data_IF_582638893944
#
_entry.id   IF_582638893944
#
_cell.length_a   1.000
_cell.length_b   1.000
_cell.length_c   1.000
_cell.angle_alpha   90.00
_cell.angle_beta   90.00
_cell.angle_gamma   90.00
#
_symmetry.space_group_name_H-M   'P 1'
#
loop_
_entity.id
_entity.type
_entity.pdbx_description
1 polymer ?
#
# COMPACT_ATOMS: atom_id res chain seq x y z
N UNK A 1 -19.61 -18.04 -2.76
CA UNK A 1 -18.57 -16.83 -2.91
C UNK A 1 -17.89 -16.99 -3.71
N UNK A 2 -17.94 -15.57 -4.60
CA UNK A 2 -17.35 -15.10 -5.60
C UNK A 2 -16.21 -14.80 -5.11
N UNK A 3 -14.82 -14.93 -5.21
CA UNK A 3 -13.50 -14.59 -4.62
C UNK A 3 -13.61 -13.01 -5.34
N UNK A 4 -13.21 -12.00 -4.27
CA UNK A 4 -12.73 -10.82 -5.16
C UNK A 4 -11.63 -10.97 -6.01
N UNK A 5 -11.43 -9.81 -7.14
CA UNK A 5 -10.24 -9.94 -7.94
C UNK A 5 -9.76 -8.62 -8.08
N UNK A 6 -8.44 -8.39 -7.59
CA UNK A 6 -8.28 -7.06 -7.07
C UNK A 6 -6.65 -6.89 -8.22
N UNK A 7 -6.61 -5.91 -8.58
CA UNK A 7 -5.15 -5.16 -9.58
C UNK A 7 -4.56 -4.36 -8.86
N UNK A 8 -2.81 -4.75 -8.63
CA UNK A 8 -1.90 -3.33 -8.49
C UNK A 8 -1.65 -2.61 -9.13
N UNK A 9 -1.36 -1.29 -9.34
CA UNK A 9 -0.80 -0.29 -9.70
C UNK A 9 0.25 0.43 -9.51
N UNK A 10 1.27 0.58 -10.18
CA UNK A 10 2.35 1.02 -9.78
C UNK A 10 2.73 2.69 -10.34
N UNK A 11 4.03 3.64 -10.05
CA UNK A 11 4.23 4.75 -10.88
C UNK A 11 4.86 4.77 -12.32
N UNK A 12 4.56 2.65 -12.66
CA UNK A 12 5.41 2.38 -13.81
C UNK A 12 4.48 2.14 -14.58
N UNK A 13 3.05 1.89 -14.14
CA UNK A 13 1.94 2.07 -15.28
C UNK A 13 1.75 2.97 -15.84
N UNK A 14 2.15 4.71 -15.40
CA UNK A 14 2.05 5.42 -15.68
C UNK A 14 0.66 5.99 -15.58
N UNK A 15 -0.14 7.09 -15.92
CA UNK A 15 -1.35 7.80 -16.02
C UNK A 15 -2.35 6.65 -15.94
N UNK A 16 -2.78 5.33 -15.62
CA UNK A 16 -3.52 4.56 -16.11
C UNK A 16 -5.45 5.58 -16.66
N UNK A 17 -5.46 5.08 -17.50
CA UNK A 17 -7.00 6.21 -18.09
C UNK A 17 -8.18 5.54 -17.81
N UNK A 18 -9.20 6.42 -17.77
CA UNK A 18 -10.53 5.80 -17.09
C UNK A 18 -10.75 4.48 -17.93
N UNK A 19 -10.45 4.57 -19.23
CA UNK A 19 -11.13 3.51 -19.99
C UNK A 19 -10.68 2.10 -19.67
N UNK A 20 -9.29 2.16 -19.44
CA UNK A 20 -8.26 0.81 -18.63
C UNK A 20 -9.23 0.36 -17.75
N UNK A 21 -9.27 1.18 -16.44
CA UNK A 21 -9.74 0.97 -15.77
C UNK A 21 -11.38 0.47 -15.57
N UNK A 22 -12.05 0.78 -16.92
CA UNK A 22 -13.15 0.10 -17.21
C UNK A 22 -13.42 -1.25 -17.67
N UNK A 23 -12.29 -1.39 -18.45
CA UNK A 23 -12.24 -2.83 -19.06
C UNK A 23 -11.77 -3.72 -18.06
N UNK A 24 -10.78 -3.21 -17.01
CA UNK A 24 -10.78 -4.05 -16.09
C UNK A 24 -11.89 -4.57 -15.06
N UNK A 25 -12.87 -3.46 -14.75
CA UNK A 25 -14.26 -4.08 -14.02
C UNK A 25 -14.65 -4.77 -14.91
N UNK A 26 -15.06 -4.52 -16.61
CA UNK A 26 -15.99 -5.53 -17.02
C UNK A 26 -15.09 -6.69 -17.01
N UNK A 27 -14.26 -6.88 -16.66
CA UNK A 27 -13.25 -8.07 -16.82
C UNK A 27 -13.51 -8.84 -15.57
N UNK A 28 -14.36 -8.20 -14.37
CA UNK A 28 -14.67 -8.65 -13.13
C UNK A 28 -13.69 -8.38 -12.03
N UNK A 29 -12.75 -7.22 -12.84
CA UNK A 29 -11.99 -6.67 -11.50
C UNK A 29 -12.76 -5.90 -9.83
N UNK A 30 -12.59 -6.11 -9.21
CA UNK A 30 -13.57 -5.43 -8.28
C UNK A 30 -12.64 -4.07 -7.38
N UNK A 31 -11.70 -4.05 -7.47
CA UNK A 31 -10.99 -2.90 -6.84
C UNK A 31 -9.67 -2.99 -7.21
N UNK A 32 -8.90 -1.91 -6.71
CA UNK A 32 -7.77 -1.33 -6.99
C UNK A 32 -6.92 -1.00 -5.99
N UNK A 33 -5.12 -1.67 -5.95
CA UNK A 33 -4.30 -0.95 -5.28
C UNK A 33 -3.13 -0.07 -6.15
N UNK A 34 -3.31 1.58 -5.68
CA UNK A 34 -2.16 1.80 -6.07
C UNK A 34 -1.14 2.49 -5.33
N UNK A 35 -0.04 2.28 -5.88
CA UNK A 35 1.41 3.33 -4.97
C UNK A 35 1.18 4.14 -4.87
N UNK A 36 1.14 5.20 -3.62
CA UNK A 36 1.52 6.22 -3.46
C UNK A 36 2.57 6.45 -3.05
N UNK A 37 3.48 5.53 -2.87
CA UNK A 37 5.49 6.06 -1.96
C UNK A 37 5.75 4.91 -2.97
N UNK A 38 7.40 5.07 -3.51
CA UNK A 38 8.40 3.84 -3.70
C UNK A 38 9.52 3.78 -3.05
N UNK A 39 9.61 4.28 -2.16
CA UNK A 39 10.81 4.45 -1.33
C UNK A 39 11.77 5.48 -1.66
N UNK A 40 11.67 6.14 -2.45
CA UNK A 40 12.45 7.53 -3.05
C UNK A 40 11.33 8.72 -3.34
N UNK A 41 10.71 8.03 -4.29
CA UNK A 41 9.95 9.35 -4.75
C UNK A 41 7.89 9.06 -4.63
N UNK A 42 7.58 9.87 -4.86
CA UNK A 42 6.08 9.96 -4.90
C UNK A 42 5.73 9.63 -6.36
N UNK A 43 4.53 8.53 -6.20
CA UNK A 43 3.46 8.39 -7.37
C UNK A 43 2.59 9.32 -8.00
N UNK A 44 3.35 10.32 -9.04
CA UNK A 44 2.58 11.86 -9.23
C UNK A 44 1.13 11.39 -9.69
N UNK A 45 0.91 10.01 -10.15
CA UNK A 45 -0.61 9.26 -11.14
C UNK A 45 -1.53 9.09 -10.01
N UNK A 46 -1.55 9.00 -8.18
CA UNK A 46 -2.50 8.45 -7.24
C UNK A 46 -3.08 9.08 -7.12
N UNK A 47 -3.55 9.82 -6.70
CA UNK A 47 -4.38 10.77 -6.64
C UNK A 47 -5.61 10.78 -7.74
N UNK A 48 -5.16 10.76 -9.10
CA UNK A 48 -5.90 10.76 -10.42
C UNK A 48 -6.17 9.57 -10.79
N UNK A 49 -5.43 8.03 -10.82
CA UNK A 49 -6.22 6.55 -10.93
C UNK A 49 -7.41 6.43 -9.63
N UNK A 50 -6.75 7.20 -8.34
CA UNK A 50 -7.26 6.43 -7.40
C UNK A 50 -9.52 7.21 -7.52
N UNK A 51 -9.19 8.46 -7.77
CA UNK A 51 -10.10 9.13 -7.49
C UNK A 51 -11.01 8.58 -9.22
N UNK A 52 -10.79 8.11 -10.56
CA UNK A 52 -11.05 7.72 -11.33
C UNK A 52 -11.49 6.58 -11.27
N UNK A 53 -10.97 5.18 -10.47
CA UNK A 53 -11.49 4.27 -9.98
C UNK A 53 -12.65 4.07 -9.29
N UNK A 54 -12.77 5.09 -8.12
CA UNK A 54 -13.89 5.26 -7.35
C UNK A 54 -14.76 5.97 -7.96
N UNK A 55 -14.55 6.48 -9.12
CA UNK A 55 -15.49 7.67 -10.02
C UNK A 55 -16.28 6.48 -10.93
N UNK A 56 -15.70 4.88 -10.91
CA UNK A 56 -16.48 4.20 -12.32
C UNK A 56 -16.80 3.01 -11.43
N UNK A 57 -17.20 3.22 -9.36
CA UNK A 57 -16.85 2.48 -9.08
C UNK A 57 -16.36 1.11 -8.51
N UNK A 58 -14.99 0.89 -8.30
CA UNK A 58 -14.14 -0.32 -8.42
C UNK A 58 -14.01 0.23 -6.68
N UNK A 59 -13.56 -0.60 -5.97
CA UNK A 59 -12.99 -0.35 -4.72
C UNK A 59 -11.68 0.22 -5.04
N UNK A 60 -11.23 0.86 -3.77
CA UNK A 60 -9.68 1.42 -3.96
C UNK A 60 -8.92 1.34 -2.28
N UNK A 61 -7.72 0.52 -2.53
CA UNK A 61 -6.65 0.91 -1.82
C UNK A 61 -5.34 1.30 -2.20
N UNK A 62 -4.29 1.73 -1.39
CA UNK A 62 -2.72 2.16 -1.79
C UNK A 62 -2.18 1.21 -0.99
N UNK A 63 -0.63 1.26 -1.49
CA UNK A 63 0.19 0.56 -0.77
C UNK A 63 1.57 1.58 -0.82
N UNK A 64 2.28 1.16 0.51
CA UNK A 64 3.80 2.05 -0.13
C UNK A 64 4.98 1.38 0.17
N UNK A 65 5.96 1.86 0.04
CA UNK A 65 7.31 0.71 -0.09
C UNK A 65 7.74 1.27 1.69
N UNK A 66 8.35 0.55 2.53
CA UNK A 66 8.61 0.73 3.78
C UNK A 66 10.37 0.13 2.87
N UNK A 67 11.50 1.38 3.33
CA UNK A 67 12.62 0.58 2.88
C UNK A 67 13.54 0.93 4.81
N UNK A 68 14.95 0.86 4.26
CA UNK A 68 15.61 2.02 5.46
C UNK A 68 15.78 3.27 5.78
N UNK A 69 14.17 3.84 5.80
CA UNK A 69 13.81 4.74 6.19
C UNK A 69 13.11 5.08 7.74
N UNK A 70 12.79 6.14 8.71
CA UNK A 70 12.02 5.67 9.57
C UNK A 70 10.31 5.58 9.02
N UNK A 71 9.86 4.72 9.96
CA UNK A 71 8.82 4.44 9.57
C UNK A 71 7.52 5.03 9.33
N UNK A 72 7.56 5.86 10.52
CA UNK A 72 6.10 6.89 10.37
C UNK A 72 6.66 8.01 8.83
N UNK A 73 8.03 8.66 9.13
CA UNK A 73 8.30 9.15 7.73
C UNK A 73 7.91 8.95 6.40
N UNK A 74 7.97 7.64 6.35
CA UNK A 74 7.33 6.81 5.08
C UNK A 74 6.07 6.98 5.31
N UNK A 75 5.25 6.75 5.89
CA UNK A 75 3.86 7.08 5.88
C UNK A 75 3.60 8.08 5.49
N UNK A 76 3.84 9.10 6.51
CA UNK A 76 3.55 10.92 6.20
C UNK A 76 3.93 11.24 4.69
N UNK A 77 5.14 10.59 3.89
CA UNK A 77 5.47 10.90 2.59
C UNK A 77 3.91 9.74 1.61
N UNK A 78 3.93 8.95 2.26
CA UNK A 78 2.62 8.27 1.32
C UNK A 78 1.09 8.59 1.65
N UNK A 79 1.04 9.45 2.54
CA UNK A 79 0.05 9.97 3.13
C UNK A 79 -0.28 11.34 2.03
N UNK A 80 1.27 11.98 2.37
CA UNK A 80 1.18 13.57 1.47
C UNK A 80 1.05 12.84 -0.28
N UNK A 81 1.26 11.84 -0.95
CA UNK A 81 1.64 11.68 -1.99
C UNK A 81 0.02 10.95 -2.60
N UNK A 82 -0.89 10.20 -1.35
CA UNK A 82 -1.93 9.66 -1.74
C UNK A 82 -3.16 10.97 -1.83
N UNK A 83 -2.97 12.03 -0.72
CA UNK A 83 -3.50 13.20 -0.10
C UNK A 83 -5.05 12.71 0.60
N UNK A 84 -5.35 13.24 1.41
CA UNK A 84 -6.36 12.76 2.67
C UNK A 84 -7.71 12.34 1.70
N UNK A 85 -8.27 13.16 0.95
CA UNK A 85 -9.55 12.51 0.25
C UNK A 85 -9.23 11.30 -0.40
N UNK A 86 -8.06 10.76 -1.05
CA UNK A 86 -8.14 9.08 -1.66
C UNK A 86 -7.84 8.31 -0.50
N UNK A 87 -6.77 8.89 0.44
CA UNK A 87 -6.28 8.11 1.45
C UNK A 87 -7.75 7.46 2.14
N UNK A 88 -8.78 8.79 2.35
CA UNK A 88 -9.70 8.24 3.25
C UNK A 88 -10.64 7.19 2.83
N UNK A 89 -10.88 7.47 1.38
CA UNK A 89 -11.36 6.59 0.31
C UNK A 89 -11.09 5.29 -0.13
N UNK A 90 -9.98 5.12 0.53
CA UNK A 90 -8.79 3.52 0.30
C UNK A 90 -9.58 2.55 1.57
N UNK A 91 -9.99 1.37 1.18
CA UNK A 91 -11.05 0.26 2.10
C UNK A 91 -9.08 0.17 3.07
N UNK A 92 -8.65 -0.23 2.45
CA UNK A 92 -6.71 -0.38 3.08
C UNK A 92 -5.62 -0.07 2.57
N UNK A 93 -4.82 0.52 3.76
CA UNK A 93 -3.50 0.60 3.34
C UNK A 93 -2.52 -0.51 3.70
N UNK A 94 -1.53 -0.79 2.52
CA UNK A 94 -0.40 -1.39 2.55
C UNK A 94 0.72 -1.03 2.27
N UNK A 95 1.31 -1.14 3.80
CA UNK A 95 2.63 -0.95 3.74
C UNK A 95 3.27 -2.20 2.89
N UNK A 96 4.44 -2.24 2.45
CA UNK A 96 4.74 -3.48 1.60
C UNK A 96 6.32 -3.08 1.81
N UNK A 97 6.83 -4.24 2.73
CA UNK A 97 7.83 -4.75 3.32
C UNK A 97 9.00 -5.83 2.68
N UNK A 98 9.38 -5.46 1.54
CA UNK A 98 9.97 -6.55 0.85
C UNK A 98 11.99 -5.98 1.00
N UNK A 99 11.90 -4.93 1.25
CA UNK A 99 13.80 -4.83 1.10
C UNK A 99 14.92 -4.64 2.62
N UNK A 100 15.18 -5.39 2.35
CA UNK A 100 16.31 -6.08 3.29
C UNK A 100 16.29 -4.38 4.24
N UNK A 101 17.07 -4.82 5.72
CA UNK A 101 16.98 -3.31 6.04
C UNK A 101 16.11 -2.82 6.92
N UNK A 102 14.95 -3.19 6.69
CA UNK A 102 13.42 -2.78 7.68
C UNK A 102 14.06 -3.58 8.71
N UNK A 103 13.59 -2.48 9.97
CA UNK A 103 13.51 -3.34 11.49
C UNK A 103 12.04 -3.67 11.91
N UNK A 104 12.22 -3.85 12.48
CA UNK A 104 10.78 -4.58 13.63
C UNK A 104 9.79 -2.90 13.87
N UNK A 105 11.21 -1.50 14.30
CA UNK A 105 10.94 -1.04 15.04
C UNK A 105 9.88 0.09 13.47
N UNK A 106 10.87 0.12 12.36
CA UNK A 106 10.46 0.94 11.36
C UNK A 106 9.18 0.38 10.63
N UNK A 107 9.08 -1.30 10.79
CA UNK A 107 7.35 -1.40 10.89
C UNK A 107 5.97 -1.17 11.76
N UNK A 108 6.64 -1.25 13.06
CA UNK A 108 5.83 -0.95 14.02
C UNK A 108 5.29 0.64 14.21
N UNK A 109 6.34 1.42 14.03
CA UNK A 109 6.52 3.05 14.21
C UNK A 109 5.80 3.59 12.79
N UNK A 110 5.77 2.69 11.44
CA UNK A 110 4.97 3.18 10.23
C UNK A 110 3.54 2.53 10.50
N UNK A 111 3.41 1.32 10.66
CA UNK A 111 1.91 0.53 10.60
C UNK A 111 0.93 1.33 11.96
N UNK A 112 1.64 2.12 13.08
CA UNK A 112 1.14 2.99 14.17
C UNK A 112 0.88 4.35 13.48
N UNK A 113 1.65 4.75 12.94
CA UNK A 113 1.47 5.86 11.62
C UNK A 113 0.44 6.41 10.60
N UNK A 114 -0.21 4.92 10.29
CA UNK A 114 -1.38 5.19 9.11
C UNK A 114 -2.10 4.99 9.76
N UNK A 115 -2.71 3.88 10.96
CA UNK A 115 -3.63 4.25 11.62
C UNK A 115 -3.84 5.89 12.60
N UNK A 116 -2.90 6.36 13.34
CA UNK A 116 -2.76 7.90 13.37
C UNK A 116 -3.07 8.80 12.40
N UNK A 117 -2.92 8.55 10.97
CA UNK A 117 -3.85 8.68 9.90
C UNK A 117 -4.97 8.65 9.32
N UNK A 118 -5.62 7.76 10.22
CA UNK A 118 -7.24 7.52 9.41
C UNK A 118 -6.96 6.26 8.95
N UNK A 119 -6.18 5.38 8.42
CA UNK A 119 -5.64 4.38 7.44
C UNK A 119 -6.34 2.88 8.28
N UNK A 120 -6.24 2.13 7.61
CA UNK A 120 -6.31 0.59 8.09
C UNK A 120 -4.71 -0.04 7.27
N UNK A 121 -4.33 -0.53 8.51
CA UNK A 121 -2.80 -0.89 7.47
C UNK A 121 -3.29 -2.74 7.40
N UNK A 122 -2.81 -3.51 6.26
CA UNK A 122 -2.80 -4.38 5.63
C UNK A 122 -1.35 -4.83 5.06
N UNK A 123 -0.41 -5.80 5.79
CA UNK A 123 0.89 -5.79 5.52
C UNK A 123 0.99 -6.74 4.34
N UNK A 124 1.72 -6.13 3.37
CA UNK A 124 2.24 -6.65 2.08
C UNK A 124 3.77 -6.99 1.96
N UNK A 125 3.92 -8.54 1.59
CA UNK A 125 5.28 -9.16 1.60
C UNK A 125 5.35 -10.34 0.90
N UNK A 126 6.10 -10.49 0.07
CA UNK A 126 6.72 -11.67 -0.41
C UNK A 126 7.51 -13.02 0.85
N UNK A 127 7.04 -14.28 0.70
CA UNK A 127 7.22 -15.29 1.35
C UNK A 127 8.82 -15.67 1.32
N UNK A 128 9.16 -14.73 0.75
CA UNK A 128 11.21 -14.76 0.42
C UNK A 128 11.86 -13.65 1.51
N UNK A 129 10.66 -12.51 1.97
CA UNK A 129 10.99 -11.81 2.65
C UNK A 129 10.99 -12.57 4.26
N UNK A 130 10.33 -12.87 4.33
CA UNK A 130 9.67 -13.35 5.33
C UNK A 130 10.70 -14.47 5.83
N UNK A 131 10.75 -15.07 5.19
CA UNK A 131 12.17 -16.71 5.34
C UNK A 131 13.25 -15.30 5.59
N UNK A 132 13.58 -14.41 5.19
CA UNK A 132 14.92 -13.87 5.39
C UNK A 132 15.02 -13.41 6.78
N UNK A 133 14.22 -12.20 6.89
CA UNK A 133 13.56 -11.57 8.55
C UNK A 133 13.37 -12.58 9.41
N UNK A 134 12.83 -13.44 9.38
CA UNK A 134 12.87 -14.69 10.31
C UNK A 134 14.76 -15.81 10.51
N UNK A 135 15.48 -15.58 9.91
CA UNK A 135 16.87 -16.00 10.25
C UNK A 135 17.51 -14.77 10.31
N UNK A 136 17.08 -13.81 10.23
CA UNK A 136 18.47 -12.40 10.81
C UNK A 136 17.50 -12.36 12.26
N UNK A 137 16.60 -12.34 12.45
CA UNK A 137 16.10 -12.31 14.13
C UNK A 137 16.38 -13.76 14.62
N UNK A 138 16.25 -14.74 14.63
CA UNK A 138 16.21 -15.90 15.02
C UNK A 138 15.82 -16.56 15.23
N UNK A 139 13.88 -15.43 15.04
CA UNK A 139 12.53 -16.00 15.30
C UNK A 139 11.66 -15.26 14.22
N UNK A 140 10.59 -16.20 14.53
CA UNK A 140 9.54 -15.33 13.54
C UNK A 140 9.12 -14.00 13.87
N UNK A 141 8.53 -12.99 12.67
CA UNK A 141 8.47 -11.73 13.68
C UNK A 141 7.20 -11.69 14.02
N UNK A 142 6.95 -11.17 14.95
CA UNK A 142 5.78 -11.22 15.93
C UNK A 142 5.29 -9.45 15.90
N UNK A 143 4.02 -9.15 15.85
CA UNK A 143 3.09 -8.26 15.70
C UNK A 143 2.18 -8.42 16.74
N UNK A 144 2.05 -9.29 17.35
CA UNK A 144 0.80 -9.57 17.69
C UNK A 144 0.72 -8.81 19.22
N UNK A 145 1.79 -8.02 19.93
CA UNK A 145 2.26 -7.60 21.01
C UNK A 145 1.97 -5.80 20.57
N UNK A 146 1.11 -5.53 19.19
CA UNK A 146 1.49 -3.74 19.00
C UNK A 146 -0.03 -3.33 19.95
N UNK A 147 0.25 -2.19 20.73
CA UNK A 147 -1.33 -1.59 20.96
C UNK A 147 -2.52 -1.85 19.25
#
# INVERSE_FOLDING_TARGET
MELERWTDLSKWQGDVPGQSLQAMKDDGVTGICVGSWHGIDANPYVKRVLNRARGIGLDTATYYVFNNRDGKETTERAFNACGGVEWDACLFHAPDVEIRGITERILRDGLKATEDAGGWPILYTGNWFWNWWRQYLGHAPDFSNQP
#
